data_IF_432874176995
#
_entry.id   IF_432874176995
#
_cell.length_a   1.000
_cell.length_b   1.000
_cell.length_c   1.000
_cell.angle_alpha   90.00
_cell.angle_beta   90.00
_cell.angle_gamma   90.00
#
_symmetry.space_group_name_H-M   'P 1'
#
loop_
_entity.id
_entity.type
_entity.pdbx_description
1 polymer ?
#
# COMPACT_ATOMS: atom_id res chain seq x y z
N UNK A 1 20.08 45.81 18.53
CA UNK A 1 18.60 45.26 19.18
C UNK A 1 18.85 43.80 18.34
N UNK A 2 19.49 43.13 19.53
CA UNK A 2 19.78 41.90 18.79
C UNK A 2 18.50 40.36 18.53
N UNK A 3 18.33 39.88 17.69
CA UNK A 3 16.65 39.84 17.73
C UNK A 3 17.43 37.57 17.81
N UNK A 4 17.52 37.41 18.95
CA UNK A 4 17.85 35.82 19.11
C UNK A 4 16.81 35.05 18.48
N UNK A 5 17.40 34.51 17.23
CA UNK A 5 16.70 33.44 16.67
C UNK A 5 16.89 32.07 17.35
N UNK A 6 15.67 31.82 18.33
CA UNK A 6 15.64 30.20 18.77
C UNK A 6 15.87 29.30 17.85
N UNK A 7 17.02 28.63 18.33
CA UNK A 7 17.44 27.23 17.80
C UNK A 7 16.27 26.38 17.18
N UNK A 8 16.18 26.37 15.60
CA UNK A 8 15.05 25.10 15.12
C UNK A 8 15.13 23.42 15.75
N UNK A 9 14.14 23.58 16.20
CA UNK A 9 14.37 21.98 16.67
C UNK A 9 14.61 20.38 16.12
N UNK A 10 15.48 20.09 17.26
CA UNK A 10 16.61 18.92 16.23
C UNK A 10 15.80 17.77 16.26
N UNK A 11 14.57 17.49 16.64
CA UNK A 11 14.38 16.37 16.78
C UNK A 11 12.67 16.60 16.27
N UNK A 12 11.60 15.13 15.68
CA UNK A 12 10.46 15.48 16.15
C UNK A 12 9.89 15.45 17.40
N UNK A 13 10.55 15.06 18.14
CA UNK A 13 10.07 14.41 19.10
C UNK A 13 10.09 15.93 20.22
N UNK A 14 11.15 17.14 20.26
CA UNK A 14 11.29 18.41 20.35
C UNK A 14 9.88 19.27 20.34
N UNK A 15 9.80 18.75 18.66
CA UNK A 15 8.72 19.55 17.83
C UNK A 15 7.21 19.44 18.42
N UNK A 16 6.83 18.36 18.54
CA UNK A 16 5.62 17.97 19.27
C UNK A 16 6.18 18.50 20.64
N UNK A 17 6.61 18.64 21.48
CA UNK A 17 6.72 19.10 22.86
C UNK A 17 6.35 20.85 22.81
N UNK A 18 6.96 21.32 22.03
CA UNK A 18 6.85 23.08 21.85
C UNK A 18 5.46 23.56 21.59
N UNK A 19 4.54 22.73 21.52
CA UNK A 19 3.15 23.28 21.46
C UNK A 19 3.23 23.97 20.01
N UNK A 20 1.83 24.37 19.74
CA UNK A 20 1.22 24.37 18.20
C UNK A 20 1.86 25.86 18.43
N UNK A 21 2.85 26.61 17.53
CA UNK A 21 3.23 28.09 16.98
C UNK A 21 2.49 28.20 15.46
N UNK A 22 1.56 28.46 16.28
CA UNK A 22 0.25 29.28 15.40
C UNK A 22 0.95 29.93 14.02
N UNK A 23 2.16 30.26 13.42
CA UNK A 23 2.52 31.02 12.61
C UNK A 23 3.33 30.36 11.25
N UNK A 24 3.22 28.98 11.47
CA UNK A 24 2.98 28.67 9.60
C UNK A 24 3.62 27.01 9.41
N UNK A 25 2.60 27.04 8.55
CA UNK A 25 2.65 25.45 8.31
C UNK A 25 4.16 24.63 7.39
N UNK A 26 4.84 26.05 7.02
CA UNK A 26 6.25 25.88 6.71
C UNK A 26 7.37 25.34 8.24
N UNK A 27 6.80 25.27 9.54
CA UNK A 27 8.05 25.01 10.71
C UNK A 27 7.62 23.42 10.89
N UNK A 28 6.86 22.43 10.01
CA UNK A 28 6.46 21.26 10.21
C UNK A 28 8.34 21.09 10.16
N UNK A 29 8.85 20.19 11.05
CA UNK A 29 10.55 19.83 11.07
C UNK A 29 10.01 18.48 9.81
N UNK A 30 10.43 18.92 8.21
CA UNK A 30 10.62 17.78 8.01
C UNK A 30 11.89 17.01 8.22
N UNK A 31 11.31 16.01 9.53
CA UNK A 31 12.22 14.75 9.71
C UNK A 31 12.52 13.65 8.30
N UNK A 32 13.50 13.76 8.27
CA UNK A 32 14.14 13.27 7.44
C UNK A 32 13.70 11.32 7.99
N UNK A 33 12.58 10.77 8.40
CA UNK A 33 11.98 9.52 9.02
C UNK A 33 12.15 8.64 7.43
N UNK A 34 12.78 7.58 7.78
CA UNK A 34 13.02 6.91 6.85
C UNK A 34 11.37 6.11 6.95
N UNK A 35 11.09 5.82 5.33
CA UNK A 35 10.14 4.88 4.98
C UNK A 35 10.23 3.62 5.59
N UNK A 36 9.25 3.17 6.00
CA UNK A 36 9.30 2.04 6.84
C UNK A 36 9.60 0.92 5.45
N UNK A 37 10.62 0.04 5.98
CA UNK A 37 10.91 -0.66 4.96
C UNK A 37 10.14 -2.00 4.46
N UNK A 38 8.88 -2.28 5.37
CA UNK A 38 8.10 -3.38 5.15
C UNK A 38 6.96 -2.37 4.20
N UNK A 39 6.82 -1.07 4.06
CA UNK A 39 5.77 -0.86 3.18
C UNK A 39 4.78 -0.01 4.32
N UNK A 40 4.78 0.04 5.96
CA UNK A 40 3.54 0.26 6.39
C UNK A 40 3.50 1.68 6.60
N UNK A 41 2.24 1.88 7.04
CA UNK A 41 2.10 3.51 6.97
C UNK A 41 3.06 4.37 8.02
N UNK A 42 3.37 5.59 7.29
CA UNK A 42 4.54 6.46 7.49
C UNK A 42 4.03 7.51 8.53
N UNK A 43 4.72 7.16 9.79
CA UNK A 43 4.57 7.92 11.29
C UNK A 43 4.27 9.42 10.95
N UNK A 44 4.76 9.97 9.74
CA UNK A 44 4.07 11.48 9.59
C UNK A 44 2.33 11.82 9.45
N UNK A 45 2.19 10.24 9.11
CA UNK A 45 0.64 10.30 8.95
C UNK A 45 -0.21 10.85 10.08
N UNK A 46 0.13 10.38 11.30
CA UNK A 46 -0.25 10.39 12.42
C UNK A 46 -0.17 12.03 12.82
N UNK A 47 1.25 12.21 12.96
CA UNK A 47 1.78 13.66 12.84
C UNK A 47 0.90 14.96 12.42
N UNK A 48 0.37 14.30 11.19
CA UNK A 48 -0.04 15.26 10.25
C UNK A 48 -1.42 15.38 10.41
N UNK A 49 -2.20 13.98 10.66
CA UNK A 49 -3.52 14.50 11.59
C UNK A 49 -3.67 15.22 12.56
N UNK A 50 -2.69 14.75 13.72
CA UNK A 50 -3.16 15.51 14.97
C UNK A 50 -2.53 17.15 14.92
N UNK A 51 -1.77 16.96 13.92
CA UNK A 51 -1.79 18.77 13.67
C UNK A 51 -2.55 19.88 13.25
N UNK A 52 -3.35 19.07 12.09
CA UNK A 52 -4.41 19.33 11.23
C UNK A 52 -5.08 19.75 11.96
N UNK A 53 -5.67 18.63 13.23
CA UNK A 53 -7.05 18.32 13.91
C UNK A 53 -7.47 19.80 14.72
N UNK A 54 -6.68 20.19 15.61
CA UNK A 54 -6.51 21.44 16.43
C UNK A 54 -6.35 22.70 16.23
N UNK A 55 -6.04 22.75 14.70
CA UNK A 55 -6.13 23.98 13.88
C UNK A 55 -7.56 23.88 13.48
N UNK A 56 -8.28 23.03 12.89
CA UNK A 56 -9.78 23.05 12.58
C UNK A 56 -10.36 23.28 13.40
N UNK A 57 -10.48 22.70 15.15
CA UNK A 57 -11.26 23.26 16.22
C UNK A 57 -11.11 24.94 16.39
N UNK A 58 -10.22 25.51 16.31
CA UNK A 58 -9.56 26.31 16.48
C UNK A 58 -9.95 27.33 15.58
N UNK A 59 -10.20 27.06 14.10
CA UNK A 59 -11.07 28.08 13.09
C UNK A 59 -11.80 28.28 13.01
N UNK A 60 -13.04 26.86 13.45
CA UNK A 60 -14.09 26.59 13.68
C UNK A 60 -15.00 27.84 14.65
N UNK A 61 -14.37 27.84 15.57
CA UNK A 61 -14.91 28.97 16.61
C UNK A 61 -14.83 30.71 15.94
N UNK A 62 -13.88 31.04 14.90
CA UNK A 62 -13.43 32.00 14.05
C UNK A 62 -14.39 32.12 12.80
N UNK A 63 -14.52 31.21 12.45
CA UNK A 63 -16.03 31.25 11.11
C UNK A 63 -16.86 31.90 11.48
N UNK A 64 -17.33 32.11 12.68
CA UNK A 64 -18.38 32.66 12.72
C UNK A 64 -18.24 34.52 12.32
N UNK A 65 -17.20 34.82 12.30
CA UNK A 65 -16.91 35.93 11.85
C UNK A 65 -16.54 36.39 10.53
N UNK A 66 -16.91 35.71 9.24
CA UNK A 66 -17.07 35.57 8.15
C UNK A 66 -15.72 35.74 7.13
N UNK A 67 -14.53 35.95 7.98
CA UNK A 67 -13.38 35.70 7.04
C UNK A 67 -12.19 34.76 6.65
N UNK A 68 -12.51 33.91 7.43
CA UNK A 68 -11.95 32.49 7.73
C UNK A 68 -11.88 31.54 6.84
N UNK A 69 -13.13 31.22 6.17
CA UNK A 69 -13.03 30.05 5.40
C UNK A 69 -12.10 30.27 3.76
N UNK A 70 -11.68 31.15 3.14
CA UNK A 70 -10.81 31.24 2.15
C UNK A 70 -9.30 30.98 2.12
N UNK A 71 -9.00 31.66 3.81
CA UNK A 71 -7.87 31.45 4.08
C UNK A 71 -7.61 29.80 4.45
N UNK A 72 -8.64 29.00 5.17
CA UNK A 72 -9.04 27.67 5.54
C UNK A 72 -8.34 26.67 4.17
N UNK A 73 -9.36 26.74 3.27
CA UNK A 73 -8.78 25.98 1.82
C UNK A 73 -7.88 26.16 1.50
N UNK A 74 -7.14 27.35 0.95
CA UNK A 74 -5.50 27.31 1.08
C UNK A 74 -4.46 26.95 1.07
N UNK A 75 -4.49 27.24 2.46
CA UNK A 75 -3.73 26.18 3.97
C UNK A 75 -3.91 24.79 3.34
N UNK A 76 -5.52 24.13 3.58
CA UNK A 76 -5.74 22.55 3.30
C UNK A 76 -4.86 21.95 1.95
N UNK A 77 -5.31 23.07 0.87
CA UNK A 77 -4.41 22.35 -0.32
C UNK A 77 -3.30 22.69 -0.79
N UNK A 78 -2.40 22.98 0.14
CA UNK A 78 -0.77 23.77 0.46
C UNK A 78 0.00 22.26 1.01
N UNK A 79 -0.85 21.91 2.10
CA UNK A 79 -0.42 20.63 3.34
C UNK A 79 -0.92 19.43 2.45
N UNK A 80 -1.70 19.51 1.63
CA UNK A 80 -2.33 17.70 0.82
C UNK A 80 -1.27 17.79 0.00
N UNK A 81 -0.79 19.12 -0.82
CA UNK A 81 0.36 18.76 -1.90
C UNK A 81 2.10 18.74 -1.17
N UNK A 82 1.77 19.26 -0.28
CA UNK A 82 3.02 18.77 0.98
C UNK A 82 3.26 17.34 0.81
N UNK A 83 1.93 16.66 1.35
CA UNK A 83 1.78 15.62 2.05
C UNK A 83 1.95 14.50 0.63
N UNK A 84 1.52 14.99 -0.47
CA UNK A 84 1.84 13.86 -1.72
C UNK A 84 2.96 14.06 -1.97
N UNK A 85 4.40 15.30 -2.04
CA UNK A 85 5.74 15.30 -1.91
C UNK A 85 6.29 14.93 -1.04
N UNK A 86 6.33 14.51 0.15
CA UNK A 86 6.59 13.48 1.15
C UNK A 86 6.19 12.30 0.81
N UNK A 87 5.22 11.73 0.84
CA UNK A 87 5.17 10.46 0.74
C UNK A 87 5.68 9.88 -0.89
N UNK A 88 5.43 10.48 -1.83
CA UNK A 88 6.42 10.22 -2.96
C UNK A 88 7.58 9.90 -2.92
N UNK A 89 8.75 10.92 -2.75
CA UNK A 89 9.50 11.01 -2.44
C UNK A 89 9.94 9.98 -1.02
N UNK A 90 9.41 9.76 -0.19
CA UNK A 90 9.67 8.45 0.52
C UNK A 90 9.42 7.27 -0.04
N UNK A 91 8.03 7.02 -0.95
CA UNK A 91 7.96 5.50 -2.15
C UNK A 91 9.34 5.45 -2.84
N UNK A 92 9.97 6.42 -3.32
CA UNK A 92 10.89 6.27 -4.34
C UNK A 92 12.07 5.56 -3.33
N UNK A 93 12.06 5.71 -2.41
CA UNK A 93 13.30 5.06 -1.59
C UNK A 93 13.22 3.42 -1.44
N UNK A 94 12.14 3.05 -1.76
CA UNK A 94 12.12 1.53 -1.84
C UNK A 94 12.45 1.20 -3.18
N UNK A 95 13.31 0.45 -3.26
CA UNK A 95 14.04 -0.03 -4.44
C UNK A 95 12.67 -1.09 -5.19
N UNK A 96 12.11 -1.84 -4.83
CA UNK A 96 10.93 -2.70 -5.43
C UNK A 96 9.76 -1.83 -5.99
N UNK A 97 9.31 -1.77 -6.98
CA UNK A 97 8.29 -0.88 -7.42
C UNK A 97 6.80 -1.72 -6.99
N UNK A 98 6.64 -2.47 -6.60
CA UNK A 98 5.62 -3.21 -5.65
C UNK A 98 5.42 -2.76 -4.45
N UNK A 99 6.27 -3.18 -3.90
CA UNK A 99 6.66 -2.09 -2.68
C UNK A 99 6.29 -0.64 -2.61
N UNK A 100 6.51 0.31 -3.38
CA UNK A 100 6.37 1.87 -3.75
C UNK A 100 5.17 1.75 -3.66
N UNK A 101 4.38 1.33 -4.33
CA UNK A 101 3.11 1.50 -4.68
C UNK A 101 1.98 0.51 -3.66
N UNK A 102 2.70 -0.27 -3.15
CA UNK A 102 2.02 -0.69 -1.29
C UNK A 102 1.74 0.17 -0.47
N UNK A 103 3.27 0.96 0.03
CA UNK A 103 3.63 1.98 0.83
C UNK A 103 1.84 3.01 0.50
N UNK A 104 2.30 3.24 -0.97
CA UNK A 104 1.36 4.81 -0.86
C UNK A 104 -0.18 4.67 -0.82
N UNK A 105 -0.56 2.81 -1.05
CA UNK A 105 -1.76 2.66 -1.03
C UNK A 105 -1.94 2.54 0.63
N UNK A 106 -1.20 2.01 1.09
CA UNK A 106 -1.49 2.14 3.02
C UNK A 106 -1.14 3.71 3.32
N UNK A 107 -0.57 4.47 2.83
CA UNK A 107 -0.38 5.93 3.19
C UNK A 107 -1.69 6.38 3.15
N UNK A 108 -2.43 6.43 2.29
CA UNK A 108 -3.61 7.34 1.47
C UNK A 108 -4.87 6.23 2.07
N UNK A 109 -4.85 4.83 2.58
CA UNK A 109 -5.95 4.26 3.22
C UNK A 109 -5.96 4.59 4.58
N UNK A 110 -4.59 5.29 5.22
CA UNK A 110 -4.55 5.67 6.70
C UNK A 110 -5.70 6.93 6.69
N UNK A 111 -5.55 7.76 5.97
CA UNK A 111 -6.89 8.85 6.16
C UNK A 111 -8.52 8.45 6.11
N UNK A 112 -8.46 7.61 5.74
CA UNK A 112 -9.62 6.78 5.20
C UNK A 112 -10.38 6.23 6.83
N UNK A 113 -9.21 5.81 7.21
CA UNK A 113 -9.80 5.15 8.32
C UNK A 113 -9.28 5.44 9.64
N UNK A 114 -8.08 6.28 9.79
CA UNK A 114 -8.02 6.99 11.11
C UNK A 114 -9.37 7.32 12.11
N UNK A 115 -9.33 7.66 13.31
CA UNK A 115 -10.15 8.11 14.47
C UNK A 115 -11.06 9.26 14.55
N UNK A 116 -9.63 10.18 14.12
CA UNK A 116 -10.04 11.24 13.11
C UNK A 116 -10.22 11.86 11.60
N UNK A 117 -11.21 10.60 11.42
CA UNK A 117 -12.19 11.02 9.72
C UNK A 117 -13.03 11.98 9.99
N UNK A 118 -14.13 12.37 10.93
CA UNK A 118 -14.98 12.86 10.76
C UNK A 118 -14.05 14.74 10.64
N UNK A 119 -13.55 14.90 11.64
CA UNK A 119 -12.85 16.10 11.51
C UNK A 119 -11.65 16.57 10.43
N UNK A 120 -11.36 15.58 9.26
CA UNK A 120 -10.53 15.58 8.41
C UNK A 120 -11.68 15.64 6.78
N UNK A 121 -13.25 14.89 7.48
CA UNK A 121 -14.27 15.54 6.35
C UNK A 121 -14.47 17.28 6.60
N UNK A 122 -14.55 17.65 7.41
CA UNK A 122 -14.44 19.28 7.39
C UNK A 122 -14.05 20.02 6.49
N UNK A 123 -12.41 19.34 6.63
CA UNK A 123 -11.62 19.96 6.11
C UNK A 123 -11.76 19.91 4.27
N UNK A 124 -11.41 18.34 4.04
CA UNK A 124 -11.48 17.80 3.10
C UNK A 124 -12.49 17.76 1.90
N UNK A 125 -13.65 17.64 2.43
CA UNK A 125 -14.74 17.38 2.14
C UNK A 125 -14.56 15.81 1.27
N UNK A 126 -15.88 15.84 0.65
CA UNK A 126 -16.31 14.44 0.14
C UNK A 126 -15.48 14.29 -1.14
N UNK A 127 -15.42 15.05 -1.54
CA UNK A 127 -14.70 15.20 -3.19
C UNK A 127 -13.60 14.80 -2.90
N UNK A 128 -12.71 15.40 -1.90
CA UNK A 128 -11.12 15.48 -1.80
C UNK A 128 -11.36 13.59 -1.54
N UNK A 129 -12.09 12.98 -0.23
CA UNK A 129 -11.91 11.83 -0.10
C UNK A 129 -12.08 10.59 -1.41
N UNK A 130 -13.15 11.18 -2.65
CA UNK A 130 -13.39 10.13 -3.27
C UNK A 130 -12.08 10.06 -3.97
N UNK A 131 -11.54 11.42 -4.49
CA UNK A 131 -10.18 10.96 -4.96
C UNK A 131 -9.39 10.37 -4.30
N UNK A 132 -9.22 10.20 -3.33
CA UNK A 132 -8.18 9.81 -2.04
C UNK A 132 -8.36 8.03 -2.24
N UNK A 133 -9.81 7.80 -2.29
CA UNK A 133 -10.10 6.24 -2.70
C UNK A 133 -9.45 5.76 -3.83
N UNK A 134 -9.56 6.61 -5.27
CA UNK A 134 -9.20 6.47 -6.80
C UNK A 134 -7.60 6.33 -6.23
N UNK A 135 -6.85 6.80 -5.81
CA UNK A 135 -5.58 6.92 -5.34
C UNK A 135 -5.25 5.84 -4.75
N UNK A 136 -5.82 4.99 -3.41
CA UNK A 136 -5.79 3.73 -3.23
C UNK A 136 -6.02 3.17 -4.52
N UNK A 137 -7.11 3.07 -5.08
CA UNK A 137 -7.34 1.41 -5.78
C UNK A 137 -6.42 2.09 -7.26
N UNK A 138 -6.03 2.98 -7.73
CA UNK A 138 -4.68 3.05 -8.55
C UNK A 138 -3.74 2.53 -8.32
N UNK A 139 -3.03 2.26 -6.74
CA UNK A 139 -2.01 1.87 -6.50
C UNK A 139 -2.08 0.66 -5.97
N UNK A 140 -3.18 0.22 -5.85
CA UNK A 140 -3.39 -1.03 -6.09
C UNK A 140 -3.31 -1.89 -7.34
N UNK A 141 -4.13 -1.58 -7.82
CA UNK A 141 -3.35 -2.07 -9.57
C UNK A 141 -2.21 -1.94 -9.97
N UNK A 142 -1.40 -1.03 -9.66
CA UNK A 142 0.03 -0.70 -9.78
C UNK A 142 0.65 -2.06 -8.97
N UNK A 143 0.46 -2.10 -7.70
CA UNK A 143 1.39 -3.18 -6.92
C UNK A 143 0.74 -3.97 -7.73
N UNK A 144 -0.90 -5.01 -7.98
CA UNK A 144 -0.88 -6.25 -8.02
C UNK A 144 -0.25 -6.75 -9.62
N UNK A 145 -0.08 -5.59 -10.29
CA UNK A 145 0.77 -5.48 -11.36
C UNK A 145 2.18 -5.63 -11.47
N UNK A 146 3.02 -5.02 -11.03
CA UNK A 146 4.48 -4.97 -10.49
C UNK A 146 4.99 -6.41 -10.21
N UNK A 147 3.87 -7.07 -8.71
CA UNK A 147 4.47 -8.14 -8.29
C UNK A 147 3.03 -9.48 -8.94
N UNK A 148 2.46 -9.07 -9.11
CA UNK A 148 1.63 -10.98 -9.18
C UNK A 148 1.26 -10.96 -10.74
N UNK A 149 1.54 -10.31 -11.68
CA UNK A 149 1.33 -10.50 -13.20
C UNK A 149 2.04 -11.19 -13.75
N UNK A 150 3.22 -11.08 -13.05
CA UNK A 150 4.55 -12.07 -13.63
C UNK A 150 4.25 -13.22 -13.62
N UNK A 151 3.62 -13.48 -12.04
CA UNK A 151 3.15 -15.01 -11.58
C UNK A 151 2.20 -15.36 -12.01
N UNK A 152 1.03 -14.59 -12.31
CA UNK A 152 0.17 -15.49 -13.45
C UNK A 152 0.16 -15.57 -15.06
N UNK A 153 0.82 -14.82 -15.09
CA UNK A 153 1.59 -14.82 -16.71
C UNK A 153 2.05 -16.58 -16.85
N UNK A 154 2.91 -17.23 -15.93
CA UNK A 154 2.89 -18.34 -16.27
C UNK A 154 2.24 -19.34 -16.03
N UNK A 155 0.60 -19.12 -15.81
CA UNK A 155 -0.38 -19.33 -15.62
C UNK A 155 -1.45 -19.60 -16.97
N UNK A 156 -1.07 -18.72 -18.00
CA UNK A 156 -1.44 -18.83 -19.05
C UNK A 156 -1.19 -19.82 -20.09
N UNK A 157 -2.49 -20.38 -20.67
CA UNK A 157 -2.77 -21.71 -21.35
C UNK A 157 -2.10 -21.26 -23.21
N UNK A 158 -1.05 -20.99 -23.33
CA UNK A 158 -0.87 -21.14 -25.15
C UNK A 158 -0.57 -22.32 -25.53
N UNK A 159 -1.29 -23.39 -25.83
CA UNK A 159 -1.43 -24.38 -25.88
C UNK A 159 -2.58 -24.18 -26.88
N UNK A 160 -1.90 -24.68 -28.50
CA UNK A 160 -2.59 -24.42 -30.14
C UNK A 160 -2.70 -26.17 -30.22
N UNK A 161 -4.36 -26.18 -30.85
CA UNK A 161 -4.46 -27.71 -30.73
C UNK A 161 -3.57 -28.13 -32.05
N UNK A 162 -2.69 -27.44 -32.40
CA UNK A 162 -1.86 -28.17 -33.40
C UNK A 162 -0.78 -28.52 -32.92
N UNK A 163 -0.41 -28.54 -31.56
CA UNK A 163 1.04 -28.23 -31.02
C UNK A 163 1.01 -30.12 -30.17
N UNK A 164 2.10 -30.98 -30.49
CA UNK A 164 2.31 -31.85 -30.71
C UNK A 164 2.69 -32.16 -28.79
N UNK A 165 2.04 -32.98 -28.11
CA UNK A 165 1.51 -33.22 -26.90
C UNK A 165 2.91 -33.67 -26.27
N UNK A 166 3.86 -34.28 -27.02
CA UNK A 166 5.42 -33.88 -25.99
C UNK A 166 6.09 -33.05 -25.59
N UNK A 167 5.49 -31.91 -26.80
CA UNK A 167 6.29 -30.19 -26.85
C UNK A 167 5.24 -29.25 -25.27
N UNK A 168 3.85 -29.70 -25.99
CA UNK A 168 3.07 -29.80 -24.80
C UNK A 168 3.16 -29.54 -23.40
N UNK A 169 3.70 -31.23 -22.87
CA UNK A 169 3.63 -31.27 -21.53
C UNK A 169 5.17 -30.71 -20.66
N UNK A 170 6.17 -30.88 -22.25
CA UNK A 170 7.64 -30.06 -21.70
C UNK A 170 6.95 -28.75 -21.16
N UNK A 171 6.13 -27.69 -22.07
CA UNK A 171 6.10 -26.28 -21.81
C UNK A 171 6.21 -26.11 -20.42
N UNK A 172 4.55 -27.05 -20.53
CA UNK A 172 3.97 -26.57 -19.09
C UNK A 172 4.36 -27.18 -17.67
N UNK A 173 5.25 -27.84 -18.26
CA UNK A 173 6.18 -28.57 -16.69
C UNK A 173 7.58 -27.15 -16.15
N UNK A 174 7.88 -26.83 -17.20
CA UNK A 174 8.56 -25.80 -17.32
C UNK A 174 7.79 -23.98 -16.28
N UNK A 175 6.58 -24.27 -17.35
CA UNK A 175 5.83 -22.73 -16.49
C UNK A 175 5.23 -23.74 -15.10
N UNK A 176 4.25 -24.58 -15.01
CA UNK A 176 4.38 -24.86 -13.34
C UNK A 176 5.88 -24.29 -12.18
N UNK A 177 7.07 -25.35 -12.79
CA UNK A 177 8.24 -24.91 -12.17
C UNK A 177 8.61 -23.01 -11.59
N UNK A 178 8.16 -22.24 -13.14
CA UNK A 178 8.43 -20.95 -13.46
C UNK A 178 7.33 -20.05 -11.96
N UNK A 179 6.01 -21.09 -12.22
CA UNK A 179 5.27 -20.71 -11.39
C UNK A 179 5.14 -20.73 -9.53
N UNK A 180 5.56 -22.23 -9.69
CA UNK A 180 6.04 -22.25 -8.05
C UNK A 180 7.15 -21.46 -7.53
N UNK A 181 8.28 -21.17 -8.53
CA UNK A 181 9.59 -20.80 -8.08
C UNK A 181 9.18 -19.15 -7.30
N UNK A 182 8.56 -18.54 -8.51
CA UNK A 182 7.91 -16.72 -8.53
C UNK A 182 6.65 -16.52 -7.53
N UNK A 183 5.86 -17.85 -7.27
CA UNK A 183 5.27 -17.30 -6.28
C UNK A 183 5.17 -17.77 -4.87
N UNK A 184 6.47 -18.22 -4.51
CA UNK A 184 7.13 -18.48 -3.26
C UNK A 184 7.55 -17.68 -2.87
N UNK A 185 8.40 -16.96 -3.63
CA UNK A 185 9.61 -15.74 -3.92
C UNK A 185 8.68 -14.80 -3.25
N UNK A 186 7.78 -14.26 -4.34
CA UNK A 186 6.65 -13.29 -4.16
C UNK A 186 6.07 -13.43 -2.23
N UNK A 187 5.43 -14.58 -2.07
CA UNK A 187 4.82 -14.70 -0.88
C UNK A 187 6.04 -14.99 0.08
N UNK A 188 7.29 -15.26 0.16
CA UNK A 188 8.12 -15.14 1.29
C UNK A 188 8.61 -13.36 1.34
N UNK A 189 8.85 -12.60 0.31
CA UNK A 189 8.95 -10.94 0.48
C UNK A 189 7.53 -10.64 1.38
N UNK A 190 6.42 -10.55 0.65
CA UNK A 190 4.97 -9.91 0.87
C UNK A 190 4.80 -10.25 2.60
N UNK A 191 5.06 -11.65 2.95
CA UNK A 191 4.65 -11.86 4.79
C UNK A 191 5.12 -10.90 5.38
N UNK A 192 5.77 -10.52 5.00
CA UNK A 192 7.08 -9.24 5.63
C UNK A 192 6.58 -8.10 5.88
N UNK A 193 5.73 -7.92 4.92
CA UNK A 193 5.19 -5.94 4.75
C UNK A 193 3.87 -6.04 5.41
N UNK A 194 3.41 -5.19 5.81
CA UNK A 194 2.36 -4.76 6.66
C UNK A 194 1.54 -3.64 6.54
N UNK A 195 0.04 -4.24 6.57
CA UNK A 195 -0.85 -3.32 6.54
C UNK A 195 -1.39 -2.68 7.39
N UNK A 196 -1.64 -1.69 7.56
CA UNK A 196 -2.73 -0.95 8.27
C UNK A 196 -4.15 -1.18 9.17
N UNK A 197 -4.86 -1.19 7.78
CA UNK A 197 -5.95 -1.18 7.95
C UNK A 197 -6.05 -2.80 7.88
N UNK A 198 -6.68 -3.66 8.82
CA UNK A 198 -6.81 -5.35 8.74
C UNK A 198 -8.33 -5.32 6.95
N UNK A 199 -9.24 -4.40 7.53
CA UNK A 199 -10.16 -4.44 6.16
C UNK A 199 -9.55 -4.36 4.72
N UNK A 200 -8.48 -3.30 4.53
CA UNK A 200 -7.39 -3.36 3.27
C UNK A 200 -6.89 -4.55 2.96
N UNK A 201 -6.35 -5.34 4.08
CA UNK A 201 -5.74 -6.61 3.90
C UNK A 201 -6.40 -7.73 3.51
N UNK A 202 -7.87 -7.73 4.09
CA UNK A 202 -8.61 -8.85 3.32
C UNK A 202 -8.98 -8.44 1.77
N UNK A 203 -9.50 -7.15 1.85
CA UNK A 203 -9.51 -6.66 0.37
C UNK A 203 -8.75 -7.23 -0.50
N UNK A 204 -7.32 -6.75 -0.14
CA UNK A 204 -6.41 -7.57 -1.09
C UNK A 204 -6.24 -8.91 -1.50
N UNK A 205 -6.12 -9.45 -0.23
CA UNK A 205 -6.17 -10.58 -0.47
C UNK A 205 -7.63 -11.68 -1.07
N UNK A 206 -8.44 -11.21 -0.55
CA UNK A 206 -9.73 -11.72 -1.52
C UNK A 206 -9.59 -11.61 -2.96
N UNK A 207 -9.07 -9.66 -3.76
CA UNK A 207 -8.42 -9.58 -4.62
C UNK A 207 -7.79 -10.55 -5.51
N UNK A 208 -6.64 -10.96 -5.05
CA UNK A 208 -5.63 -12.05 -5.73
C UNK A 208 -6.05 -13.39 -5.12
N UNK A 209 -6.79 -14.02 -4.34
CA UNK A 209 -7.47 -15.28 -4.35
C UNK A 209 -8.12 -15.27 -5.53
N UNK A 210 -9.16 -14.16 -5.97
CA UNK A 210 -10.10 -14.47 -6.80
C UNK A 210 -9.51 -14.52 -8.81
N UNK A 211 -8.51 -13.77 -8.49
CA UNK A 211 -7.47 -14.20 -9.51
C UNK A 211 -6.77 -15.08 -9.67
N UNK A 212 -6.31 -15.68 -8.87
CA UNK A 212 -5.24 -16.95 -8.69
C UNK A 212 -5.79 -17.90 -8.52
N UNK A 213 -6.57 -18.47 -7.89
CA UNK A 213 -6.99 -19.52 -7.72
C UNK A 213 -7.77 -20.35 -9.03
N UNK A 214 -8.75 -19.67 -9.24
CA UNK A 214 -8.92 -19.88 -10.93
C UNK A 214 -7.93 -20.35 -11.81
N UNK A 215 -7.18 -19.21 -12.10
CA UNK A 215 -6.38 -19.50 -13.28
C UNK A 215 -4.98 -20.77 -13.12
N UNK A 216 -4.68 -20.52 -11.60
CA UNK A 216 -4.03 -22.15 -11.44
C UNK A 216 -5.29 -23.09 -11.18
N UNK A 217 -6.72 -23.75 -10.82
CA UNK A 217 -7.27 -24.56 -10.95
C UNK A 217 -7.39 -24.97 -12.85
N UNK A 218 -7.62 -23.86 -13.49
CA UNK A 218 -7.67 -24.30 -14.51
C UNK A 218 -6.42 -24.81 -15.21
N UNK A 219 -5.71 -23.92 -14.78
CA UNK A 219 -3.66 -24.53 -15.09
C UNK A 219 -3.67 -25.81 -14.45
N UNK A 220 -4.06 -26.50 -13.37
CA UNK A 220 -3.36 -28.08 -13.11
C UNK A 220 -4.88 -28.28 -13.52
N UNK A 221 -5.42 -28.18 -13.95
CA UNK A 221 -6.70 -29.60 -14.36
C UNK A 221 -5.76 -29.63 -16.37
N UNK A 222 -5.62 -28.46 -17.19
CA UNK A 222 -5.32 -28.67 -17.90
C UNK A 222 -3.94 -29.67 -17.93
N UNK A 223 -2.58 -29.13 -17.20
CA UNK A 223 -1.27 -29.77 -17.03
C UNK A 223 -1.48 -31.53 -16.50
N UNK A 224 -2.78 -31.47 -15.63
CA UNK A 224 -3.13 -33.28 -15.72
C UNK A 224 -3.52 -33.99 -16.99
N UNK A 225 -4.49 -33.15 -17.63
CA UNK A 225 -5.03 -34.12 -19.13
C UNK A 225 -4.15 -33.89 -19.88
N UNK A 226 -2.60 -33.35 -19.83
CA UNK A 226 -1.52 -33.20 -20.88
C UNK A 226 -0.60 -34.18 -20.38
N UNK A 227 0.00 -34.28 -19.23
CA UNK A 227 1.08 -34.84 -18.17
C UNK A 227 0.20 -36.16 -17.64
N UNK A 228 -0.33 -37.20 -18.50
CA UNK A 228 -1.18 -38.40 -17.67
C UNK A 228 0.22 -39.13 -16.96
N UNK A 229 0.93 -39.40 -16.67
CA UNK A 229 2.02 -39.66 -15.89
C UNK A 229 2.70 -38.89 -15.23
N UNK A 230 2.82 -39.19 -14.00
CA UNK A 230 3.19 -38.64 -12.73
C UNK A 230 3.42 -37.42 -12.79
N UNK A 231 2.24 -36.19 -13.15
CA UNK A 231 1.45 -35.18 -13.02
C UNK A 231 1.89 -34.63 -11.74
N UNK A 232 1.54 -35.93 -10.91
CA UNK A 232 1.77 -35.47 -9.43
C UNK A 232 2.94 -34.92 -8.53
N UNK A 233 3.98 -35.38 -9.39
CA UNK A 233 5.49 -35.13 -8.99
C UNK A 233 5.75 -33.73 -9.19
N UNK A 234 5.06 -33.21 -10.02
CA UNK A 234 5.43 -31.90 -10.54
C UNK A 234 4.40 -30.58 -10.30
N UNK A 235 3.58 -31.04 -9.14
CA UNK A 235 2.46 -29.93 -8.87
C UNK A 235 3.02 -30.22 -7.29
N UNK A 236 3.61 -28.89 -6.42
CA UNK A 236 4.03 -28.37 -5.60
C UNK A 236 3.16 -28.12 -4.49
N UNK A 237 2.33 -27.24 -5.23
CA UNK A 237 1.36 -26.73 -4.14
C UNK A 237 -0.12 -27.18 -4.67
N UNK A 238 -1.26 -27.73 -4.07
CA UNK A 238 -2.94 -27.69 -3.76
C UNK A 238 -3.18 -26.38 -3.40
N UNK A 239 -4.69 -26.60 -4.28
CA UNK A 239 -5.25 -25.29 -4.28
C UNK A 239 -4.94 -24.65 -2.62
N UNK A 240 -5.31 -25.37 -1.58
CA UNK A 240 -5.25 -25.34 0.02
C UNK A 240 -4.08 -24.26 0.20
N UNK A 241 -2.95 -25.10 -0.22
CA UNK A 241 -1.89 -24.51 0.18
C UNK A 241 -1.75 -22.98 -0.55
N UNK A 242 -2.13 -23.25 -1.73
CA UNK A 242 -2.10 -21.37 -2.26
C UNK A 242 -2.73 -20.53 -1.68
N UNK A 243 -3.85 -21.23 -1.14
CA UNK A 243 -5.20 -20.02 -0.38
C UNK A 243 -4.70 -19.78 0.70
N UNK A 244 -3.70 -20.81 1.64
CA UNK A 244 -2.89 -20.57 2.55
C UNK A 244 -1.89 -19.51 2.62
N UNK A 245 -1.15 -19.54 2.21
CA UNK A 245 -0.28 -18.71 1.42
C UNK A 245 -0.57 -17.21 1.33
N UNK A 246 -1.49 -17.09 0.62
CA UNK A 246 -2.14 -16.00 0.30
C UNK A 246 -3.16 -15.39 1.69
N UNK A 247 -3.43 -16.24 2.76
CA UNK A 247 -3.85 -15.63 3.54
C UNK A 247 -2.87 -15.41 4.44
N UNK A 248 -1.43 -15.74 4.78
CA UNK A 248 -0.40 -15.58 5.13
C UNK A 248 0.46 -14.37 4.98
N UNK A 249 0.15 -13.20 3.95
CA UNK A 249 0.60 -12.09 2.97
C UNK A 249 -0.24 -11.05 4.02
N UNK A 250 1.25 -10.36 4.10
CA UNK A 250 1.14 -8.65 4.88
C UNK A 250 0.86 -8.74 6.97
N UNK A 251 1.55 -9.38 6.97
CA UNK A 251 1.57 -10.37 8.85
C UNK A 251 2.47 -9.34 9.34
N UNK A 252 3.28 -8.87 8.76
CA UNK A 252 4.23 -8.33 9.04
C UNK A 252 5.68 -8.63 9.44
N UNK A 253 6.60 -8.62 10.13
CA UNK A 253 7.32 -9.21 10.63
C UNK A 253 6.83 -8.87 12.65
N UNK A 254 6.22 -10.06 12.64
CA UNK A 254 5.72 -10.19 13.90
C UNK A 254 6.80 -10.01 15.07
N UNK A 255 7.24 -9.36 16.13
CA UNK A 255 8.54 -9.70 16.52
C UNK A 255 7.77 -9.86 17.58
N UNK A 256 8.13 -11.65 17.74
CA UNK A 256 7.95 -12.77 19.06
C UNK A 256 8.31 -11.70 20.24
N UNK A 257 6.96 -11.49 20.79
CA UNK A 257 6.75 -10.72 22.29
C UNK A 257 6.80 -11.79 22.93
#
# INVERSE_FOLDING_TARGET
MSTTMSPSPTSFHEWLSSGPQVNSINSIPVVKLAAPADGGYHPMMESLVCHLVPIIKSQEMNIVNGDGALSLSAQTEGTVELLESILASNSEKHVDPSLRHFFMMNNWRYLEVTNQRKELDVIFGNVWFRKNREKVQQNYEFYRRYSWDKVLEFLKLDINNSMEISIAAGSMKEKLSLFNMHFNETCKVQCTWSVYDEKLREEIIASLKNILLPAYGIFIGKFQDIVTNNAYEYIEYGMFDINDMLDNLFLGNKKDN
#
